data_IF_930724687143
#
_entry.id   IF_930724687143
#
_cell.length_a   1.000
_cell.length_b   1.000
_cell.length_c   1.000
_cell.angle_alpha   90.00
_cell.angle_beta   90.00
_cell.angle_gamma   90.00
#
_symmetry.space_group_name_H-M   'P 1'
#
loop_
_entity.id
_entity.type
_entity.pdbx_description
1 polymer ?
#
# COMPACT_ATOMS: atom_id res chain seq x y z
N UNK A 1 -23.53 -8.55 17.25
CA UNK A 1 -22.63 -9.96 17.27
C UNK A 1 -21.12 -9.41 17.62
N UNK A 2 -20.50 -9.46 18.65
CA UNK A 2 -19.57 -9.19 19.33
C UNK A 2 -18.38 -9.03 18.24
N UNK A 3 -17.44 -7.73 18.31
CA UNK A 3 -16.31 -7.91 17.10
C UNK A 3 -15.24 -8.56 17.69
N UNK A 4 -14.79 -9.11 18.24
CA UNK A 4 -13.53 -10.14 19.17
C UNK A 4 -13.46 -10.67 17.44
N UNK A 5 -12.46 -10.26 16.71
CA UNK A 5 -12.00 -10.78 15.32
C UNK A 5 -10.99 -12.01 15.96
N UNK A 6 -10.40 -13.01 15.52
CA UNK A 6 -9.77 -14.09 15.76
C UNK A 6 -8.31 -13.72 16.12
N UNK A 7 -8.17 -12.25 15.70
CA UNK A 7 -6.65 -11.71 15.73
C UNK A 7 -6.37 -11.15 17.39
N UNK A 8 -7.72 -10.92 18.41
CA UNK A 8 -7.79 -10.72 19.25
C UNK A 8 -7.46 -11.70 20.50
N UNK A 9 -8.00 -12.72 19.99
CA UNK A 9 -7.72 -14.12 20.72
C UNK A 9 -6.28 -14.85 20.08
N UNK A 10 -5.79 -14.48 19.36
CA UNK A 10 -4.31 -15.06 18.65
C UNK A 10 -3.49 -14.34 19.64
N UNK A 11 -3.14 -12.61 19.95
CA UNK A 11 -2.24 -12.00 20.80
C UNK A 11 -1.94 -11.30 19.20
N UNK A 12 -2.19 -11.43 18.47
CA UNK A 12 -1.26 -11.11 17.14
C UNK A 12 -1.46 -9.55 16.96
N UNK A 13 0.04 -9.19 17.27
CA UNK A 13 0.35 -8.15 16.67
C UNK A 13 -0.31 -7.37 15.40
N UNK A 14 -1.41 -6.33 15.61
CA UNK A 14 -2.38 -6.12 14.55
C UNK A 14 -1.63 -5.43 13.58
N UNK A 15 -0.82 -5.94 12.37
CA UNK A 15 0.12 -5.33 11.41
C UNK A 15 -0.78 -4.12 10.91
N UNK A 16 -0.04 -3.09 11.06
CA UNK A 16 -0.51 -2.05 10.41
C UNK A 16 0.09 -1.87 8.99
N UNK A 17 -0.70 -2.33 7.95
CA UNK A 17 -0.49 -2.49 6.49
C UNK A 17 -0.69 -0.87 5.99
N UNK A 18 0.25 -0.18 5.41
CA UNK A 18 0.56 0.91 4.76
C UNK A 18 0.53 0.69 3.18
N UNK A 19 -0.35 0.69 2.12
CA UNK A 19 0.00 0.88 1.16
C UNK A 19 0.38 2.12 0.58
N UNK A 20 1.66 1.73 -0.13
CA UNK A 20 2.24 3.28 -1.16
C UNK A 20 2.42 2.76 -2.77
N UNK A 21 1.97 3.88 -3.01
CA UNK A 21 1.91 3.99 -4.20
C UNK A 21 2.54 5.11 -5.13
N UNK A 22 3.30 5.11 -6.51
CA UNK A 22 3.96 6.17 -7.15
C UNK A 22 2.71 6.68 -8.11
N UNK A 23 1.63 5.95 -8.19
CA UNK A 23 0.74 6.45 -9.79
C UNK A 23 -0.30 7.37 -8.92
N UNK A 24 -0.16 8.65 -8.97
CA UNK A 24 -0.97 9.42 -8.55
C UNK A 24 -2.61 9.57 -9.25
N UNK A 25 -2.88 8.62 -10.36
CA UNK A 25 -4.35 8.44 -10.86
C UNK A 25 -4.68 7.64 -9.97
N UNK A 26 -4.06 6.28 -9.65
CA UNK A 26 -4.25 5.06 -8.87
C UNK A 26 -4.74 5.56 -7.36
N UNK A 27 -3.71 6.34 -6.80
CA UNK A 27 -4.00 7.04 -5.37
C UNK A 27 -5.58 8.10 -5.46
N UNK A 28 -5.43 8.62 -6.55
CA UNK A 28 -7.23 9.50 -6.63
C UNK A 28 -8.06 8.57 -6.38
N UNK A 29 -7.39 7.56 -7.30
CA UNK A 29 -9.60 6.81 -7.33
C UNK A 29 -8.98 6.09 -5.86
N UNK A 30 -8.53 5.84 -5.33
CA UNK A 30 -8.77 5.05 -4.07
C UNK A 30 -9.14 6.03 -2.85
N UNK A 31 -8.80 7.12 -3.00
CA UNK A 31 -8.67 7.86 -1.87
C UNK A 31 -9.97 9.16 -2.13
N UNK A 32 -9.91 9.60 -3.44
CA UNK A 32 -11.00 10.70 -3.67
C UNK A 32 -11.92 10.05 -4.35
N UNK A 33 -12.49 9.01 -3.87
CA UNK A 33 -13.61 8.56 -4.72
C UNK A 33 -13.71 8.55 -6.06
N UNK A 34 -12.64 8.89 -6.78
CA UNK A 34 -12.32 8.59 -7.93
C UNK A 34 -12.93 7.15 -8.77
N UNK A 35 -13.38 7.38 -9.44
CA UNK A 35 -13.90 5.92 -10.68
C UNK A 35 -13.09 5.93 -11.85
N UNK A 36 -13.05 4.59 -12.16
CA UNK A 36 -12.63 3.96 -13.27
C UNK A 36 -13.46 3.24 -14.50
N UNK A 37 -13.14 3.34 -15.35
CA UNK A 37 -14.04 2.71 -16.43
C UNK A 37 -13.26 0.96 -16.52
N UNK A 38 -12.73 0.80 -16.40
CA UNK A 38 -11.96 -0.92 -16.37
C UNK A 38 -12.54 -1.58 -15.61
N UNK A 39 -13.29 -3.05 -15.66
CA UNK A 39 -13.85 -3.40 -14.70
C UNK A 39 -13.35 -4.25 -13.38
N UNK A 40 -11.86 -4.58 -14.11
CA UNK A 40 -11.18 -5.28 -12.93
C UNK A 40 -10.17 -4.49 -12.08
N UNK A 41 -10.31 -3.56 -12.88
CA UNK A 41 -9.55 -2.20 -11.68
C UNK A 41 -10.42 -1.88 -10.83
N UNK A 42 -11.83 -1.75 -11.01
CA UNK A 42 -12.94 -1.46 -9.80
C UNK A 42 -13.05 -2.25 -8.85
N UNK A 43 -12.97 -3.53 -9.55
CA UNK A 43 -12.97 -4.76 -8.01
C UNK A 43 -11.89 -4.70 -6.99
N UNK A 44 -10.61 -4.59 -7.49
CA UNK A 44 -9.26 -4.43 -7.22
C UNK A 44 -9.39 -3.16 -6.09
N UNK A 45 -10.29 -1.83 -6.58
CA UNK A 45 -9.59 -0.93 -5.95
C UNK A 45 -11.36 -0.88 -4.81
N UNK A 46 -12.41 -1.79 -5.34
CA UNK A 46 -13.21 -1.72 -4.10
C UNK A 46 -12.48 -2.80 -2.74
N UNK A 47 -11.91 -3.88 -2.95
CA UNK A 47 -11.43 -4.54 -2.42
C UNK A 47 -10.22 -4.04 -1.22
N UNK A 48 -9.81 -2.95 -1.85
CA UNK A 48 -8.58 -2.35 -0.98
C UNK A 48 -9.77 -1.00 0.09
N UNK A 49 -10.58 -0.41 -0.81
CA UNK A 49 -11.16 0.09 0.01
C UNK A 49 -12.12 -0.68 1.24
N UNK A 50 -12.63 -1.78 1.11
CA UNK A 50 -13.18 -2.63 2.20
C UNK A 50 -12.29 -3.34 3.39
N UNK A 51 -10.96 -3.09 2.57
CA UNK A 51 -9.58 -3.83 3.56
C UNK A 51 -9.35 -2.38 4.14
N UNK A 52 -9.59 -1.52 3.87
CA UNK A 52 -9.41 0.47 4.58
C UNK A 52 -10.64 0.39 5.57
N UNK A 53 -11.72 -0.25 5.13
CA UNK A 53 -12.92 0.53 6.02
C UNK A 53 -13.04 -1.09 7.06
N UNK A 54 -12.36 -1.71 7.17
CA UNK A 54 -12.29 -3.04 8.03
C UNK A 54 -11.04 -2.92 9.34
N UNK A 55 -10.49 -2.10 8.87
CA UNK A 55 -8.97 -1.74 9.21
C UNK A 55 -7.85 -2.42 9.28
N UNK A 56 -8.24 -3.21 8.41
CA UNK A 56 -7.01 -4.11 7.82
C UNK A 56 -5.52 -3.21 7.28
N UNK A 57 -6.13 -2.10 6.33
CA UNK A 57 -5.17 -1.64 5.70
C UNK A 57 -5.49 -0.12 6.89
N UNK A 58 -4.54 0.54 7.17
CA UNK A 58 -4.17 1.74 7.91
C UNK A 58 -4.11 2.81 7.50
N UNK A 59 -3.56 2.58 6.20
CA UNK A 59 -3.12 3.92 5.33
C UNK A 59 -3.09 3.44 3.71
N UNK A 60 -2.91 4.53 3.00
CA UNK A 60 -2.74 4.64 1.44
C UNK A 60 -2.13 6.25 1.19
N UNK A 61 -0.83 6.04 1.17
CA UNK A 61 0.14 6.97 0.48
C UNK A 61 0.35 7.05 -0.73
N UNK A 62 0.14 8.08 -1.34
CA UNK A 62 1.45 8.81 -2.75
C UNK A 62 2.48 8.52 -2.49
N UNK A 63 4.21 8.45 -2.89
CA UNK A 63 5.05 8.24 -2.86
C UNK A 63 6.09 8.58 -4.06
N UNK A 64 7.39 9.36 -4.38
CA UNK A 64 7.65 9.51 -5.34
C UNK A 64 8.07 8.29 -5.52
N UNK A 65 8.37 8.20 -6.66
CA UNK A 65 8.56 7.17 -7.72
C UNK A 65 10.47 6.87 -7.22
N UNK A 66 11.04 7.26 -7.42
CA UNK A 66 12.30 6.84 -7.27
C UNK A 66 12.99 6.57 -5.37
N UNK A 67 11.63 6.73 -4.64
CA UNK A 67 12.04 5.92 -3.62
C UNK A 67 10.74 4.95 -2.97
N UNK A 68 10.24 4.55 -4.47
CA UNK A 68 9.35 3.41 -4.66
C UNK A 68 9.56 2.16 -4.56
N UNK A 69 10.25 0.88 -3.96
CA UNK A 69 10.96 -0.13 -4.48
C UNK A 69 10.59 -0.90 -5.00
N UNK A 70 8.95 -0.96 -5.12
CA UNK A 70 8.07 -1.61 -6.21
C UNK A 70 8.76 -1.34 -7.65
N UNK A 71 8.91 -0.21 -8.16
CA UNK A 71 9.43 -0.15 -9.60
C UNK A 71 10.86 -0.49 -9.23
N UNK A 72 11.58 -0.57 -8.57
CA UNK A 72 12.98 -1.24 -8.85
C UNK A 72 13.05 -2.57 -8.73
N UNK A 73 12.07 -2.90 -7.94
CA UNK A 73 11.60 -4.73 -7.73
C UNK A 73 11.27 -5.05 -9.10
N UNK A 74 10.12 -4.47 -9.93
CA UNK A 74 9.70 -5.06 -11.25
C UNK A 74 10.32 -4.49 -12.30
N UNK A 75 11.44 -3.65 -12.47
CA UNK A 75 12.27 -3.38 -13.45
C UNK A 75 13.82 -4.13 -13.29
N UNK A 76 14.52 -4.41 -14.47
CA UNK A 76 15.59 -5.39 -14.19
C UNK A 76 16.71 -4.05 -13.98
N UNK A 77 16.80 -3.09 -13.24
CA UNK A 77 17.64 -2.05 -13.09
C UNK A 77 18.04 -1.91 -11.71
N UNK A 78 18.85 -2.11 -11.13
CA UNK A 78 18.92 -1.50 -9.80
C UNK A 78 19.20 -0.01 -9.38
N UNK A 79 18.50 0.43 -8.28
CA UNK A 79 18.54 1.70 -8.21
C UNK A 79 19.09 2.46 -6.62
N UNK A 80 19.30 3.55 -6.44
CA UNK A 80 19.42 3.88 -5.14
C UNK A 80 18.69 3.76 -3.88
N UNK A 81 17.53 2.91 -3.77
CA UNK A 81 16.95 2.53 -3.31
C UNK A 81 16.87 1.32 -2.63
N UNK A 82 17.29 0.65 -3.90
CA UNK A 82 17.37 -0.94 -3.32
C UNK A 82 18.92 -1.01 -2.69
N UNK A 83 19.79 -0.04 -2.99
CA UNK A 83 21.66 0.37 -2.61
C UNK A 83 21.38 0.52 -1.32
N UNK A 84 20.10 1.71 -1.05
CA UNK A 84 20.19 1.93 0.71
C UNK A 84 19.72 1.28 1.59
N UNK A 85 18.51 0.38 1.20
CA UNK A 85 17.95 -1.00 1.73
C UNK A 85 18.51 -1.96 2.08
N UNK A 86 19.74 -2.21 1.23
CA UNK A 86 20.75 -3.61 1.20
C UNK A 86 21.49 -2.91 2.67
N UNK A 87 22.14 -1.62 2.29
CA UNK A 87 23.50 -1.03 3.03
C UNK A 87 22.96 -0.51 4.40
N UNK A 88 21.55 -0.27 4.49
CA UNK A 88 21.47 0.62 5.75
C UNK A 88 20.32 -0.16 6.84
N UNK A 89 19.46 -1.21 6.03
CA UNK A 89 18.11 -1.76 6.53
C UNK A 89 16.62 -0.85 6.44
N UNK A 90 17.33 0.48 5.74
CA UNK A 90 15.87 1.65 5.72
C UNK A 90 15.53 1.60 4.68
N UNK A 91 14.33 2.31 4.64
CA UNK A 91 13.86 2.65 3.60
C UNK A 91 13.21 4.19 3.60
N UNK A 92 13.77 5.32 3.48
CA UNK A 92 13.29 7.00 3.10
C UNK A 92 12.03 6.55 2.33
N UNK A 93 11.08 7.09 2.45
CA UNK A 93 9.44 7.44 1.44
C UNK A 93 9.46 8.77 1.56
N UNK A 94 9.39 9.81 0.67
CA UNK A 94 8.67 10.72 0.60
C UNK A 94 7.08 10.84 0.31
N UNK A 95 6.62 10.96 1.30
CA UNK A 95 5.25 11.40 1.02
C UNK A 95 4.52 12.73 0.52
#
# INVERSE_FOLDING_TARGET
MDPFTIYDRLSLLHVLIVVCTDSLSLYECLVKLGTTKEKRLMIDIMAIREGYERGDLTDIRWINRRDNLADVITKAAANTSIEQLINTNELELQV
#
